data_IF_327991234732
#
_entry.id   IF_327991234732
#
_cell.length_a   1.000
_cell.length_b   1.000
_cell.length_c   1.000
_cell.angle_alpha   90.00
_cell.angle_beta   90.00
_cell.angle_gamma   90.00
#
_symmetry.space_group_name_H-M   'P 1'
#
loop_
_entity.id
_entity.type
_entity.pdbx_description
1 polymer ?
#
# COMPACT_ATOMS: atom_id res chain seq x y z
N UNK A 1 -11.77 0.64 -2.72
CA UNK A 1 -12.56 0.72 -1.32
C UNK A 1 -13.01 2.37 -1.27
N UNK A 2 -12.61 3.01 -1.82
CA UNK A 2 -12.97 4.63 -1.37
C UNK A 2 -13.95 4.90 -2.39
N UNK A 3 -13.27 4.65 -4.09
CA UNK A 3 -13.78 4.98 -4.93
C UNK A 3 -15.51 4.46 -4.84
N UNK A 4 -15.10 2.98 -4.58
CA UNK A 4 -16.81 2.31 -4.34
C UNK A 4 -17.73 2.79 -3.11
N UNK A 5 -17.17 3.60 -2.39
CA UNK A 5 -17.97 4.43 -1.52
C UNK A 5 -18.51 5.30 -1.91
N UNK A 6 -17.79 6.40 -2.82
CA UNK A 6 -18.42 7.54 -4.03
C UNK A 6 -19.49 7.31 -5.10
N UNK A 7 -19.62 5.55 -5.56
CA UNK A 7 -20.32 5.14 -5.98
C UNK A 7 -22.11 5.20 -5.25
N UNK A 8 -21.94 5.53 -4.03
CA UNK A 8 -22.87 5.00 -2.86
C UNK A 8 -23.35 6.74 -2.42
N UNK A 9 -22.75 8.11 -2.10
CA UNK A 9 -22.98 9.03 -1.75
C UNK A 9 -22.96 10.06 -2.91
N UNK A 10 -24.26 10.71 -2.54
CA UNK A 10 -24.27 11.76 -3.43
C UNK A 10 -23.50 12.98 -3.52
N UNK A 11 -22.52 12.74 -2.74
CA UNK A 11 -21.42 14.05 -2.13
C UNK A 11 -20.66 13.93 -3.04
N UNK A 12 -19.84 14.75 -3.70
CA UNK A 12 -18.72 14.94 -4.19
C UNK A 12 -17.78 15.24 -3.60
N UNK A 13 -16.51 14.49 -3.62
CA UNK A 13 -14.89 14.64 -2.65
C UNK A 13 -14.66 15.86 -3.04
N UNK A 14 -14.50 16.98 -2.31
CA UNK A 14 -13.66 17.71 -2.64
C UNK A 14 -11.74 17.73 -2.72
N UNK A 15 -10.85 18.15 -3.04
CA UNK A 15 -9.75 17.67 -3.13
C UNK A 15 -8.87 17.95 -2.04
N UNK A 16 -9.58 18.79 -0.99
CA UNK A 16 -9.19 18.01 0.58
C UNK A 16 -9.26 17.39 1.26
N UNK A 17 -10.52 16.67 1.31
CA UNK A 17 -10.81 15.87 1.67
C UNK A 17 -10.46 14.58 0.57
N UNK A 18 -9.90 14.05 -0.37
CA UNK A 18 -8.87 13.57 -1.00
C UNK A 18 -7.85 13.39 -0.55
N UNK A 19 -6.90 14.55 -0.48
CA UNK A 19 -5.70 14.58 0.40
C UNK A 19 -5.72 14.31 1.65
N UNK A 20 -6.60 14.41 2.30
CA UNK A 20 -6.90 14.01 3.75
C UNK A 20 -6.94 12.06 3.75
N UNK A 21 -7.52 11.64 2.83
CA UNK A 21 -8.27 10.57 3.15
C UNK A 21 -6.66 9.91 2.40
N UNK A 22 -6.05 10.49 1.49
CA UNK A 22 -4.68 9.84 0.98
C UNK A 22 -3.78 9.57 1.77
N UNK A 23 -3.68 10.71 2.76
CA UNK A 23 -2.62 10.92 4.48
C UNK A 23 -2.56 10.20 4.52
N UNK A 24 -3.82 10.36 5.22
CA UNK A 24 -4.82 8.71 6.08
C UNK A 24 -4.15 7.61 5.66
N UNK A 25 -4.14 7.04 4.84
CA UNK A 25 -3.92 5.90 4.22
C UNK A 25 -2.35 5.69 3.62
N UNK A 26 -1.90 6.74 3.60
CA UNK A 26 -0.14 6.16 3.24
C UNK A 26 0.35 6.82 4.23
N UNK A 27 0.03 6.80 5.57
CA UNK A 27 0.33 7.02 7.08
C UNK A 27 0.02 5.45 7.63
N UNK A 28 -1.08 4.39 7.30
CA UNK A 28 -1.34 3.69 7.66
C UNK A 28 -0.61 2.75 7.42
N UNK A 29 -0.92 2.58 5.57
CA UNK A 29 0.38 1.57 5.08
C UNK A 29 1.47 1.83 5.13
N UNK A 30 1.98 2.71 5.46
CA UNK A 30 3.40 3.25 5.75
C UNK A 30 3.90 2.52 6.79
N UNK A 31 2.94 3.08 8.32
CA UNK A 31 3.28 2.50 9.42
C UNK A 31 3.15 0.75 9.48
N UNK A 32 2.69 0.39 8.84
CA UNK A 32 2.09 -1.48 8.81
C UNK A 32 3.06 -1.52 7.96
N UNK A 33 3.70 -1.63 6.83
CA UNK A 33 4.83 -1.36 5.94
C UNK A 33 6.46 -1.29 7.28
N UNK A 34 6.50 -0.18 7.66
CA UNK A 34 7.95 -0.29 8.66
C UNK A 34 7.37 -1.24 9.72
N UNK A 35 6.65 -1.34 10.42
CA UNK A 35 6.34 -2.61 11.38
C UNK A 35 6.69 -4.03 10.72
N UNK A 36 6.25 -4.25 9.35
CA UNK A 36 6.60 -6.01 8.99
C UNK A 36 8.20 -5.70 8.51
N UNK A 37 8.46 -4.94 7.47
CA UNK A 37 9.79 -4.82 7.28
C UNK A 37 10.93 -4.87 8.40
N UNK A 38 11.00 -3.98 9.01
CA UNK A 38 11.81 -3.70 10.49
C UNK A 38 11.82 -4.96 11.14
N UNK A 39 10.51 -6.00 11.13
CA UNK A 39 10.48 -7.11 11.91
C UNK A 39 11.30 -8.42 11.50
N UNK A 40 11.09 -8.22 9.71
CA UNK A 40 11.65 -8.99 8.89
C UNK A 40 13.68 -8.81 9.17
N UNK A 41 14.08 -7.51 8.47
CA UNK A 41 15.03 -7.58 9.10
C UNK A 41 15.91 -7.95 10.19
N UNK A 42 15.32 -7.47 11.46
CA UNK A 42 15.50 -7.59 12.60
C UNK A 42 15.61 -9.56 13.21
N UNK A 43 14.31 -9.92 12.42
CA UNK A 43 14.72 -11.53 12.64
C UNK A 43 15.92 -12.15 11.49
N UNK A 44 15.92 -11.89 10.52
CA UNK A 44 17.52 -12.31 9.61
C UNK A 44 18.54 -12.07 10.37
N UNK A 45 18.76 -10.41 11.28
CA UNK A 45 20.06 -10.19 12.03
C UNK A 45 20.08 -11.51 13.47
N UNK A 46 18.53 -12.00 14.06
CA UNK A 46 18.54 -12.62 15.06
C UNK A 46 18.79 -13.72 14.27
N UNK A 47 18.84 -14.60 13.59
CA UNK A 47 18.90 -15.95 12.47
C UNK A 47 19.94 -15.93 12.22
N UNK A 48 20.83 -15.04 12.23
CA UNK A 48 22.26 -15.17 11.38
C UNK A 48 23.40 -15.54 12.69
N UNK A 49 22.85 -14.40 14.01
CA UNK A 49 23.36 -14.47 14.87
C UNK A 49 23.73 -15.70 15.72
N UNK A 50 22.55 -16.60 15.09
CA UNK A 50 22.52 -18.07 15.47
C UNK A 50 23.16 -18.97 14.98
N UNK A 51 23.36 -18.54 14.00
CA UNK A 51 24.19 -19.65 12.87
C UNK A 51 25.79 -18.98 13.29
N UNK A 52 26.01 -18.08 13.05
CA UNK A 52 27.40 -17.48 13.95
C UNK A 52 27.83 -18.06 15.04
N UNK A 53 27.11 -18.91 15.55
CA UNK A 53 27.01 -19.00 17.50
C UNK A 53 27.72 -17.78 18.40
N UNK A 54 27.29 -16.92 17.89
CA UNK A 54 27.50 -15.32 18.98
C UNK A 54 26.98 -15.65 19.97
N UNK A 55 27.61 -15.47 21.31
CA UNK A 55 26.84 -15.32 22.71
C UNK A 55 25.54 -14.44 22.80
N UNK A 56 25.31 -13.60 21.88
CA UNK A 56 23.92 -12.81 22.63
C UNK A 56 24.35 -11.83 21.13
N UNK A 57 22.68 -12.14 20.71
CA UNK A 57 22.33 -11.25 19.50
C UNK A 57 22.47 -9.91 19.35
N UNK A 58 21.97 -9.49 21.01
CA UNK A 58 22.02 -8.35 21.40
C UNK A 58 23.29 -7.24 21.17
N UNK A 59 24.28 -8.16 20.74
CA UNK A 59 25.71 -7.21 20.38
C UNK A 59 25.55 -6.84 19.04
N UNK A 60 24.91 -7.57 18.26
CA UNK A 60 24.75 -7.34 17.16
C UNK A 60 23.87 -6.26 16.86
N UNK A 61 22.97 -5.92 17.53
CA UNK A 61 21.98 -5.36 17.24
C UNK A 61 22.28 -3.48 17.89
N UNK A 62 22.96 -3.95 18.89
CA UNK A 62 23.39 -2.54 19.20
C UNK A 62 24.87 -2.13 18.67
N UNK A 63 24.61 -2.74 17.44
CA UNK A 63 26.24 -2.28 16.35
C UNK A 63 25.53 -1.58 15.30
N UNK A 64 26.80 -0.95 14.48
CA UNK A 64 25.88 -0.60 13.01
C UNK A 64 24.88 -1.10 12.59
N UNK A 65 24.94 -2.58 12.50
CA UNK A 65 23.97 -3.09 12.20
C UNK A 65 22.40 -2.97 12.27
N UNK A 66 22.32 -2.46 13.75
CA UNK A 66 21.12 -2.43 13.88
C UNK A 66 20.69 -0.75 13.71
N UNK A 67 21.48 0.16 13.55
CA UNK A 67 20.78 1.55 13.14
C UNK A 67 20.80 1.32 11.39
N UNK A 68 21.19 0.25 10.51
CA UNK A 68 21.17 0.06 9.15
C UNK A 68 19.84 -0.46 8.80
N UNK A 69 19.62 -1.47 9.83
CA UNK A 69 18.48 -2.34 9.78
C UNK A 69 16.85 -1.30 9.85
N UNK A 70 16.86 -0.18 10.70
CA UNK A 70 15.99 1.15 11.35
C UNK A 70 16.11 1.84 9.99
N UNK A 71 16.86 2.30 9.30
CA UNK A 71 17.56 3.65 8.10
C UNK A 71 16.52 2.73 6.92
N UNK A 72 17.12 1.49 6.68
CA UNK A 72 16.55 0.27 5.56
C UNK A 72 15.02 0.29 6.03
N UNK A 73 14.63 -0.16 7.10
CA UNK A 73 12.84 -0.12 7.04
C UNK A 73 12.44 1.16 7.27
N UNK A 74 13.19 2.64 7.38
CA UNK A 74 12.08 3.88 7.13
C UNK A 74 12.30 4.18 5.64
N UNK A 75 13.50 4.55 5.15
CA UNK A 75 13.88 4.19 3.67
C UNK A 75 12.42 3.66 2.58
N UNK A 76 13.08 2.17 3.42
CA UNK A 76 11.65 1.36 2.52
C UNK A 76 10.57 1.95 2.69
N UNK A 77 9.85 2.32 3.92
CA UNK A 77 8.75 2.46 4.22
C UNK A 77 8.24 4.04 3.41
N UNK A 78 9.44 5.40 3.63
CA UNK A 78 9.30 6.33 3.06
C UNK A 78 8.64 6.12 1.20
N UNK A 79 9.43 5.25 0.63
CA UNK A 79 9.08 4.90 -0.89
C UNK A 79 7.77 3.95 -0.33
N UNK A 80 7.02 3.51 0.45
CA UNK A 80 5.64 2.62 0.46
C UNK A 80 5.01 3.65 0.49
N UNK A 81 5.00 4.67 1.61
CA UNK A 81 3.67 5.60 2.23
C UNK A 81 3.50 6.45 0.68
N UNK A 82 4.97 7.04 0.18
CA UNK A 82 4.44 7.67 -1.31
C UNK A 82 4.02 6.95 -2.32
N UNK A 83 4.09 5.90 -2.55
CA UNK A 83 3.62 5.00 -3.70
C UNK A 83 1.93 4.78 -3.21
N UNK A 84 2.04 4.23 -1.80
CA UNK A 84 0.20 4.12 -1.19
C UNK A 84 -0.58 5.69 -1.25
N UNK A 85 0.16 6.64 -1.14
CA UNK A 85 -0.45 7.75 -1.30
C UNK A 85 -1.02 8.19 -2.67
N UNK A 86 0.06 7.74 -3.47
CA UNK A 86 0.04 7.93 -4.89
C UNK A 86 -1.04 6.94 -5.97
N UNK A 87 -0.88 5.87 -5.30
CA UNK A 87 -1.97 4.65 -5.73
C UNK A 87 -3.33 5.62 -5.23
N UNK A 88 -3.32 5.54 -3.87
CA UNK A 88 -4.64 6.06 -3.45
C UNK A 88 -5.29 7.61 -4.59
N UNK A 89 -4.10 8.23 -4.75
CA UNK A 89 -5.13 9.58 -5.28
C UNK A 89 -5.34 9.38 -6.57
N UNK A 90 -4.87 8.62 -7.46
CA UNK A 90 -5.53 8.03 -8.69
C UNK A 90 -6.94 8.25 -8.76
N UNK A 91 -8.04 7.52 -7.86
CA UNK A 91 -9.17 7.30 -8.08
C UNK A 91 -9.74 8.43 -7.48
N UNK A 92 -8.97 9.26 -6.20
CA UNK A 92 -9.78 10.30 -5.52
C UNK A 92 -9.43 11.58 -6.59
N UNK A 93 -8.80 11.78 -6.75
CA UNK A 93 -8.62 12.92 -7.76
C UNK A 93 -9.57 12.51 -9.17
N UNK A 94 -9.37 11.66 -9.62
CA UNK A 94 -10.70 11.13 -10.93
C UNK A 94 -11.59 11.60 -10.64
N UNK A 95 -12.56 11.61 -8.93
CA UNK A 95 -13.90 11.49 -8.28
C UNK A 95 -14.01 13.00 -8.01
N UNK A 96 -12.99 14.16 -7.75
CA UNK A 96 -12.76 15.36 -7.72
C UNK A 96 -12.77 15.97 -8.57
N UNK A 97 -12.39 15.52 -9.84
CA UNK A 97 -12.17 16.43 -10.91
C UNK A 97 -13.35 16.03 -11.83
N UNK A 98 -14.23 14.65 -11.47
CA UNK A 98 -15.12 14.40 -12.83
C UNK A 98 -16.09 13.95 -12.02
N UNK A 99 -17.26 14.54 -10.88
CA UNK A 99 -17.95 14.18 -9.80
C UNK A 99 -19.19 13.43 -10.68
N UNK A 100 -19.89 13.93 -11.60
CA UNK A 100 -20.90 13.63 -12.22
C UNK A 100 -20.92 12.50 -13.43
N UNK A 101 -19.46 11.73 -13.04
CA UNK A 101 -19.07 10.39 -13.52
C UNK A 101 -18.89 8.94 -12.33
N UNK A 102 -19.97 8.34 -11.49
CA UNK A 102 -19.50 8.00 -11.09
C UNK A 102 -18.52 6.98 -11.00
N UNK A 103 -18.74 6.12 -12.06
CA UNK A 103 -17.86 4.80 -12.74
C UNK A 103 -16.92 4.75 -12.87
N UNK A 104 -15.99 6.59 -13.13
CA UNK A 104 -14.75 6.45 -13.55
C UNK A 104 -13.67 6.70 -12.61
N UNK A 105 -13.87 6.76 -11.51
CA UNK A 105 -13.16 6.56 -10.12
C UNK A 105 -12.52 5.13 -9.96
N UNK A 106 -13.67 4.06 -10.30
CA UNK A 106 -13.32 2.79 -9.68
C UNK A 106 -12.89 2.09 -11.66
N UNK A 107 -13.23 2.40 -12.31
CA UNK A 107 -12.26 2.18 -13.53
C UNK A 107 -10.79 2.33 -13.17
N UNK A 108 -10.74 3.31 -12.95
CA UNK A 108 -9.22 4.40 -12.74
C UNK A 108 -8.44 3.56 -11.62
N UNK A 109 -9.11 3.45 -11.00
CA UNK A 109 -9.01 2.24 -9.66
C UNK A 109 -8.02 1.03 -10.14
N UNK A 110 -8.93 0.23 -11.00
CA UNK A 110 -8.73 -1.16 -11.79
C UNK A 110 -7.72 -0.93 -12.62
N UNK A 111 -7.61 0.08 -13.70
CA UNK A 111 -7.08 -0.05 -14.40
C UNK A 111 -5.38 0.34 -14.00
N UNK A 112 -5.13 1.33 -13.00
CA UNK A 112 -3.89 1.54 -11.64
C UNK A 112 -3.18 0.50 -11.66
N UNK A 113 -4.18 -0.90 -11.05
CA UNK A 113 -3.82 -1.96 -10.55
C UNK A 113 -3.33 -2.66 -11.35
N UNK A 114 -4.06 -2.98 -12.62
CA UNK A 114 -3.53 -3.74 -13.51
C UNK A 114 -2.39 -3.17 -14.08
N UNK A 115 -1.84 -2.34 -14.45
CA UNK A 115 -0.71 -1.75 -14.18
C UNK A 115 0.38 -1.80 -13.47
N UNK A 116 0.07 -1.67 -12.27
CA UNK A 116 0.49 -2.18 -10.43
C UNK A 116 1.45 -3.60 -11.18
N UNK A 117 0.35 -4.35 -11.56
CA UNK A 117 0.45 -5.82 -11.81
C UNK A 117 1.38 -6.55 -12.83
N UNK A 118 1.27 -5.73 -13.55
CA UNK A 118 1.84 -5.70 -14.86
C UNK A 118 3.58 -5.24 -14.37
N UNK A 119 3.52 -4.15 -13.81
CA UNK A 119 4.90 -3.82 -12.93
C UNK A 119 5.62 -4.73 -11.74
N UNK A 120 5.03 -4.80 -11.42
CA UNK A 120 5.35 -6.37 -10.87
C UNK A 120 5.42 -7.35 -11.36
N UNK A 121 4.84 -7.80 -11.79
CA UNK A 121 5.19 -9.11 -12.83
C UNK A 121 6.82 -8.57 -13.76
N UNK A 122 6.84 -7.53 -14.02
CA UNK A 122 8.25 -6.98 -14.75
C UNK A 122 9.22 -7.52 -13.53
N UNK A 123 9.23 -7.28 -12.44
CA UNK A 123 10.23 -6.80 -11.14
C UNK A 123 10.23 -8.30 -10.55
N UNK A 124 9.79 -9.35 -10.57
CA UNK A 124 9.79 -10.66 -10.32
C UNK A 124 9.57 -12.06 -11.39
N UNK A 125 10.25 -11.34 -12.65
CA UNK A 125 9.91 -11.93 -14.00
C UNK A 125 8.97 -12.89 -14.25
N UNK A 126 7.65 -12.72 -13.42
CA UNK A 126 5.83 -13.35 -13.58
C UNK A 126 5.54 -12.97 -15.10
N UNK A 127 4.68 -13.96 -14.97
CA UNK A 127 3.09 -14.25 -15.68
C UNK A 127 2.42 -12.62 -15.93
N UNK A 128 2.56 -11.81 -16.59
CA UNK A 128 1.73 -10.32 -16.73
C UNK A 128 0.37 -10.54 -16.48
N UNK A 129 -0.23 -11.27 -17.33
CA UNK A 129 -1.62 -10.97 -16.82
C UNK A 129 -2.31 -11.76 -15.48
N UNK A 130 -1.46 -12.68 -15.10
CA UNK A 130 -1.88 -13.28 -14.10
C UNK A 130 -1.53 -12.20 -12.88
N UNK A 131 -0.35 -11.33 -12.76
CA UNK A 131 -0.61 -10.47 -11.64
C UNK A 131 -1.34 -9.38 -12.22
N UNK A 132 -1.39 -8.62 -13.50
CA UNK A 132 -2.75 -7.69 -13.78
C UNK A 132 -3.94 -8.49 -13.14
N UNK A 133 -4.50 -8.76 -13.71
CA UNK A 133 -5.75 -9.91 -13.10
C UNK A 133 -5.83 -9.85 -11.50
N UNK A 134 -4.66 -10.85 -10.87
CA UNK A 134 -4.80 -11.16 -9.67
C UNK A 134 -4.64 -9.45 -8.93
N UNK A 135 -4.13 -8.26 -9.16
CA UNK A 135 -4.27 -7.19 -8.54
C UNK A 135 -5.81 -6.56 -8.76
N UNK A 136 -6.28 -6.56 -9.69
CA UNK A 136 -7.64 -5.80 -10.27
C UNK A 136 -8.69 -6.53 -9.27
N UNK A 137 -8.47 -8.05 -9.87
CA UNK A 137 -9.18 -8.99 -8.79
C UNK A 137 -9.74 -8.88 -7.10
N UNK A 138 -8.31 -8.56 -6.47
CA UNK A 138 -8.61 -8.01 -5.15
C UNK A 138 -9.17 -7.21 -4.88
N UNK A 139 -8.63 -6.06 -5.45
CA UNK A 139 -9.16 -4.45 -5.43
C UNK A 139 -10.80 -4.11 -5.99
N UNK A 140 -11.48 -5.63 -6.86
CA UNK A 140 -12.75 -5.63 -6.94
C UNK A 140 -13.28 -5.87 -5.23
N UNK A 141 -12.72 -7.06 -5.28
CA UNK A 141 -13.00 -7.90 -3.66
C UNK A 141 -13.29 -6.57 -2.65
N UNK A 142 -12.17 -5.88 -2.62
CA UNK A 142 -11.89 -4.88 -1.55
C UNK A 142 -13.06 -4.23 -1.38
N UNK A 143 -13.13 -3.82 -2.63
CA UNK A 143 -14.22 -2.76 -3.32
C UNK A 143 -15.71 -3.04 -2.61
N UNK A 144 -16.08 -4.36 -2.68
CA UNK A 144 -17.47 -5.34 -2.70
C UNK A 144 -17.16 -5.43 -1.00
N UNK A 145 -15.78 -5.66 -0.29
CA UNK A 145 -15.81 -5.61 1.26
C UNK A 145 -16.24 -4.24 1.81
N UNK A 146 -15.85 -3.14 1.22
CA UNK A 146 -15.96 -1.94 1.70
C UNK A 146 -17.45 -1.62 1.50
N UNK A 147 -18.07 -2.12 0.25
CA UNK A 147 -20.14 -1.90 0.53
C UNK A 147 -20.60 -2.51 1.49
N UNK A 148 -19.98 -3.68 1.47
CA UNK A 148 -20.72 -4.52 2.67
C UNK A 148 -20.85 -4.03 3.87
N UNK A 149 -19.59 -3.40 4.33
CA UNK A 149 -19.24 -2.93 5.64
C UNK A 149 -20.00 -1.92 6.01
N UNK A 150 -20.89 -1.15 4.85
CA UNK A 150 -21.45 0.20 5.10
C UNK A 150 -20.42 0.91 5.94
N UNK A 151 -19.38 1.19 5.23
CA UNK A 151 -18.45 2.04 5.47
C UNK A 151 -19.08 3.53 5.48
N UNK A 152 -19.52 3.78 4.09
CA UNK A 152 -20.45 5.00 4.18
C UNK A 152 -22.17 4.64 3.45
N UNK A 153 -22.57 5.25 4.42
CA UNK A 153 -24.24 5.32 4.32
C UNK A 153 -24.24 6.76 4.18
#
# INVERSE_FOLDING_TARGET
>A
MIAAAALSSSASLGVTEALRIGAGSAIVGGFSFFIAEYARLRGEVFRMSRQLAMDSPRKLMRSRIGIEITEEALEGTAIAGASGFLGSMIPLATDALLPNYHILPFAAAVIALAFLGVGLARSISGHYAVWAVGMSAVGVIMSYVGVFLHIVS
#
